data_IF_490385733473
#
_entry.id   IF_490385733473
#
_cell.length_a   1.000
_cell.length_b   1.000
_cell.length_c   1.000
_cell.angle_alpha   90.00
_cell.angle_beta   90.00
_cell.angle_gamma   90.00
#
_symmetry.space_group_name_H-M   'P 1'
#
loop_
_entity.id
_entity.type
_entity.pdbx_description
1 polymer ?
#
# COMPACT_ATOMS: atom_id res chain seq x y z
N UNK A 1 16.16 3.84 18.58
CA UNK A 1 15.76 4.83 17.59
C UNK A 1 15.58 4.68 15.75
N UNK A 2 14.33 4.88 15.61
CA UNK A 2 13.82 3.99 14.28
C UNK A 2 14.41 4.59 13.78
N UNK A 3 15.07 4.06 12.31
CA UNK A 3 15.02 4.49 11.06
C UNK A 3 13.96 3.99 9.62
N UNK A 4 12.94 4.25 10.22
CA UNK A 4 11.98 4.47 9.21
C UNK A 4 12.50 6.03 7.99
N UNK A 5 12.23 6.30 6.98
CA UNK A 5 12.54 7.27 6.38
C UNK A 5 12.27 8.65 7.27
N UNK A 6 11.74 8.49 8.63
CA UNK A 6 11.75 9.33 9.91
C UNK A 6 12.66 10.23 10.01
N UNK A 7 13.59 9.50 9.74
CA UNK A 7 15.07 10.21 9.90
C UNK A 7 15.82 10.87 8.48
N UNK A 8 14.60 10.90 7.64
CA UNK A 8 14.92 12.13 6.41
C UNK A 8 14.08 13.08 6.89
N UNK A 9 15.29 14.47 6.81
CA UNK A 9 14.36 15.88 6.95
C UNK A 9 13.28 15.73 5.32
N UNK A 10 12.02 15.49 6.30
CA UNK A 10 11.22 15.34 5.25
C UNK A 10 10.77 16.97 4.72
N UNK A 11 10.76 17.73 3.97
CA UNK A 11 10.71 19.41 3.17
C UNK A 11 8.91 18.99 3.89
N UNK A 12 9.06 20.54 4.37
CA UNK A 12 7.52 21.02 4.81
C UNK A 12 5.85 20.39 3.75
N UNK A 13 6.48 20.77 2.51
CA UNK A 13 5.74 20.22 0.88
C UNK A 13 5.52 18.35 1.55
N UNK A 14 6.72 17.80 1.78
CA UNK A 14 6.23 16.41 1.50
C UNK A 14 5.77 16.16 3.01
N UNK A 15 6.06 16.59 4.46
CA UNK A 15 5.38 16.12 5.62
C UNK A 15 3.73 16.97 5.11
N UNK A 16 3.24 17.70 4.15
CA UNK A 16 2.02 17.80 4.07
C UNK A 16 1.44 16.09 3.39
N UNK A 17 2.31 16.30 2.18
CA UNK A 17 2.20 15.06 1.24
C UNK A 17 1.60 13.88 2.42
N UNK A 18 2.66 13.60 3.56
CA UNK A 18 2.18 12.10 4.48
C UNK A 18 0.72 12.28 4.80
N UNK A 19 0.19 13.91 5.11
CA UNK A 19 -0.91 13.16 5.87
C UNK A 19 -2.13 12.42 5.08
N UNK A 20 -2.42 11.49 5.86
CA UNK A 20 -3.14 10.80 6.10
C UNK A 20 -4.57 11.00 6.20
N UNK A 21 -5.03 12.02 6.87
CA UNK A 21 -6.63 12.01 7.35
C UNK A 21 -7.50 13.06 6.24
N UNK A 22 -7.23 13.29 4.67
CA UNK A 22 -7.41 14.01 4.03
C UNK A 22 -7.14 13.26 2.76
N UNK A 23 -7.93 13.94 1.45
CA UNK A 23 -7.34 13.42 0.30
C UNK A 23 -6.98 15.00 -0.13
N UNK A 24 -5.43 14.41 -0.46
CA UNK A 24 -4.85 15.05 -1.47
C UNK A 24 -4.25 14.71 -2.82
N UNK A 25 -3.91 16.37 -3.31
CA UNK A 25 -3.49 16.81 -4.71
C UNK A 25 -1.80 17.07 -4.43
N UNK A 26 -0.90 16.32 -4.84
CA UNK A 26 0.65 16.52 -4.66
C UNK A 26 1.24 16.94 -6.16
N UNK A 27 1.60 18.16 -6.20
CA UNK A 27 2.34 19.06 -7.62
C UNK A 27 3.63 18.49 -6.75
N UNK A 28 4.46 17.64 -7.94
CA UNK A 28 5.85 17.73 -7.59
C UNK A 28 7.06 17.59 -9.21
N UNK A 29 7.81 18.06 -8.94
CA UNK A 29 8.60 18.14 -10.02
C UNK A 29 9.38 16.39 -10.44
N UNK A 30 10.17 16.60 -11.35
CA UNK A 30 11.02 15.25 -11.28
C UNK A 30 12.57 15.37 -10.45
N UNK A 31 12.21 14.21 -9.82
CA UNK A 31 13.83 14.41 -8.60
C UNK A 31 13.15 14.86 -7.24
N UNK A 32 12.14 15.07 -6.97
CA UNK A 32 11.34 15.40 -5.85
C UNK A 32 10.85 14.57 -5.10
N UNK A 33 10.90 13.40 -5.32
CA UNK A 33 10.95 12.33 -4.59
C UNK A 33 9.54 11.77 -4.18
N UNK A 34 8.47 12.11 -5.30
CA UNK A 34 7.20 11.71 -5.32
C UNK A 34 7.00 10.05 -4.69
N UNK A 35 7.82 9.22 -5.33
CA UNK A 35 7.23 7.60 -5.43
C UNK A 35 8.23 7.59 -3.63
N UNK A 36 9.12 8.03 -3.31
CA UNK A 36 9.19 7.64 -1.70
C UNK A 36 8.47 8.15 -0.90
N UNK A 37 7.98 9.59 -1.24
CA UNK A 37 6.96 10.56 -0.65
C UNK A 37 5.38 9.06 -0.43
N UNK A 38 4.91 8.51 -1.39
CA UNK A 38 4.07 7.75 -1.63
C UNK A 38 4.19 6.68 -0.68
N UNK A 39 5.59 6.23 -0.85
CA UNK A 39 5.96 4.95 -0.47
C UNK A 39 6.04 4.85 1.12
N UNK A 40 6.14 6.04 1.89
CA UNK A 40 6.40 6.50 3.35
C UNK A 40 4.50 7.05 3.48
N UNK A 41 4.05 7.32 2.85
CA UNK A 41 2.72 7.53 3.11
C UNK A 41 1.80 5.81 3.33
N UNK A 42 2.16 4.63 2.45
CA UNK A 42 1.85 3.78 2.65
C UNK A 42 2.12 2.95 3.74
N UNK A 43 3.41 3.45 4.08
CA UNK A 43 3.57 2.80 5.91
C UNK A 43 3.10 3.53 6.89
N UNK A 44 3.15 4.67 6.87
CA UNK A 44 2.81 5.44 7.93
C UNK A 44 1.22 5.00 7.90
N UNK A 45 0.32 4.78 7.14
CA UNK A 45 -0.72 4.23 7.49
C UNK A 45 -0.74 2.66 7.94
N UNK A 46 0.51 2.24 7.35
CA UNK A 46 0.40 0.48 7.89
C UNK A 46 0.93 0.70 9.58
N UNK A 47 1.95 1.69 10.42
CA UNK A 47 2.24 1.94 11.52
C UNK A 47 1.22 2.18 11.96
N UNK A 48 0.39 3.05 11.58
CA UNK A 48 -1.32 3.55 12.39
C UNK A 48 -1.98 2.06 13.11
N UNK A 49 -1.67 1.40 11.77
CA UNK A 49 -2.40 -0.23 12.80
C UNK A 49 -2.08 -0.91 12.93
N UNK A 50 -0.53 -1.05 13.45
CA UNK A 50 -0.02 -2.34 13.99
C UNK A 50 -0.28 -2.30 15.67
N UNK A 51 -0.03 -3.20 16.88
CA UNK A 51 -0.35 -2.95 17.68
C UNK A 51 0.56 -2.37 18.45
N UNK A 52 0.09 -1.39 19.60
CA UNK A 52 1.17 -0.70 20.12
C UNK A 52 2.87 -0.92 20.62
N UNK A 53 2.58 -2.30 21.50
CA UNK A 53 3.99 -2.56 21.80
C UNK A 53 4.24 -3.85 21.12
N UNK A 54 4.92 -4.51 21.82
CA UNK A 54 5.92 -6.02 21.58
C UNK A 54 5.05 -7.15 22.00
N UNK A 55 4.20 -6.72 23.42
CA UNK A 55 3.57 -7.97 23.98
C UNK A 55 2.30 -7.54 24.30
N UNK A 56 1.96 -6.44 23.63
CA UNK A 56 0.03 -6.56 23.71
C UNK A 56 -0.22 -7.42 22.81
N UNK A 57 -1.35 -8.07 23.47
CA UNK A 57 -1.74 -9.06 22.37
C UNK A 57 -3.15 -8.37 22.19
N UNK A 58 -3.48 -7.25 21.19
CA UNK A 58 -4.71 -6.91 20.79
C UNK A 58 -6.28 -7.79 19.98
N UNK A 59 -6.57 -8.38 20.75
CA UNK A 59 -7.68 -9.17 20.45
C UNK A 59 -9.07 -8.47 19.55
N UNK A 60 -9.16 -8.43 18.19
CA UNK A 60 -10.53 -7.84 17.82
C UNK A 60 -10.33 -6.39 17.04
N UNK A 61 -11.21 -6.04 16.81
CA UNK A 61 -11.70 -5.37 15.11
C UNK A 61 -11.40 -3.56 15.01
N UNK A 62 -9.92 -3.55 15.60
CA UNK A 62 -9.84 -2.21 14.60
C UNK A 62 -9.87 -3.00 13.03
N UNK A 63 -10.26 -2.25 12.45
CA UNK A 63 -9.96 -2.50 10.59
C UNK A 63 -8.92 -2.98 10.28
N UNK A 64 -8.26 -3.94 10.78
CA UNK A 64 -6.72 -4.53 10.28
C UNK A 64 -6.26 -4.16 9.14
N UNK A 65 -6.19 -3.12 9.45
CA UNK A 65 -6.04 -1.93 7.74
C UNK A 65 -4.70 -2.63 7.34
N UNK A 66 -4.25 -3.59 6.78
CA UNK A 66 -3.37 -4.18 6.12
C UNK A 66 -2.96 -4.01 4.94
N UNK A 67 -1.85 -4.09 4.34
CA UNK A 67 -1.29 -3.70 2.97
C UNK A 67 -2.49 -4.15 1.47
N UNK A 68 -3.21 -5.03 1.73
CA UNK A 68 -4.24 -5.55 0.86
C UNK A 68 -5.73 -4.57 0.53
N UNK A 69 -5.74 -3.47 1.67
CA UNK A 69 -6.74 -2.60 1.69
C UNK A 69 -6.38 -1.53 1.09
N UNK A 70 -4.95 -1.24 0.56
CA UNK A 70 -4.26 -0.33 -0.12
C UNK A 70 -4.07 0.01 -2.15
N UNK A 71 -5.26 0.47 -1.99
CA UNK A 71 -4.97 0.35 -4.18
C UNK A 71 -4.51 1.59 -4.70
N UNK A 72 -3.35 1.06 -5.38
CA UNK A 72 -2.14 1.45 -5.78
C UNK A 72 -1.54 1.29 -7.17
N UNK A 73 -2.68 2.51 -7.85
CA UNK A 73 -2.53 1.96 -9.19
C UNK A 73 -1.21 3.47 -10.23
N UNK A 74 -0.91 2.89 -11.28
CA UNK A 74 -0.17 3.75 -11.82
C UNK A 74 -0.25 3.63 -13.69
N UNK A 75 0.48 4.23 -14.19
CA UNK A 75 -0.13 4.04 -15.49
C UNK A 75 0.98 2.91 -16.52
N UNK A 76 2.24 2.49 -15.32
CA UNK A 76 3.15 1.64 -16.38
C UNK A 76 2.73 0.47 -15.25
N UNK A 77 3.48 -0.77 -16.13
CA UNK A 77 3.62 -2.06 -14.86
C UNK A 77 5.11 -2.19 -14.13
N UNK A 78 6.39 -1.07 -15.14
CA UNK A 78 7.01 -0.70 -14.54
C UNK A 78 7.21 0.00 -13.04
N UNK A 79 6.56 1.15 -13.44
CA UNK A 79 6.37 2.01 -12.01
C UNK A 79 5.64 1.09 -10.82
N UNK A 80 4.33 0.20 -11.30
CA UNK A 80 4.14 -0.78 -10.18
C UNK A 80 4.72 -1.31 -9.66
N UNK A 81 5.78 -2.30 -10.55
CA UNK A 81 6.90 -3.07 -10.31
C UNK A 81 7.99 -1.98 -8.81
N UNK A 82 8.65 -1.25 -9.50
CA UNK A 82 9.07 -0.20 -8.27
C UNK A 82 9.06 0.18 -7.60
N UNK A 83 7.28 0.18 -6.85
CA UNK A 83 6.61 0.68 -5.81
C UNK A 83 6.73 -0.49 -5.21
N UNK A 84 6.16 -1.53 -5.71
CA UNK A 84 6.06 -3.13 -5.03
C UNK A 84 7.55 -3.56 -4.24
N UNK A 85 8.14 -3.28 -5.36
CA UNK A 85 9.92 -3.64 -4.83
C UNK A 85 10.62 -2.58 -3.22
N UNK A 86 10.10 -1.31 -3.43
CA UNK A 86 10.10 -0.40 -2.73
C UNK A 86 9.39 -0.69 -1.12
N UNK A 87 8.16 -1.21 -1.27
CA UNK A 87 7.66 -1.29 -0.27
C UNK A 87 7.89 -2.81 0.14
N UNK A 88 8.55 -3.75 -0.57
CA UNK A 88 8.75 -5.13 -0.02
C UNK A 88 10.01 -4.73 0.71
N UNK A 89 11.24 -3.96 0.46
CA UNK A 89 12.30 -3.54 1.08
C UNK A 89 12.26 -3.06 2.40
N UNK A 90 11.43 -1.68 2.33
CA UNK A 90 11.17 -1.06 3.70
C UNK A 90 10.00 -2.37 4.59
N UNK A 91 9.53 -2.76 4.32
CA UNK A 91 8.24 -4.09 5.66
C UNK A 91 9.48 -4.90 6.11
N UNK A 92 10.42 -5.66 4.42
CA UNK A 92 11.64 -6.63 5.82
C UNK A 92 12.21 -5.61 6.64
N UNK A 93 12.73 -4.91 6.58
CA UNK A 93 13.36 -3.44 7.61
C UNK A 93 12.85 -3.22 8.49
N UNK A 94 11.15 -3.32 8.73
CA UNK A 94 10.70 -2.50 10.04
C UNK A 94 10.59 -4.09 10.70
N UNK A 95 10.38 -5.50 10.14
CA UNK A 95 10.14 -6.70 10.63
C UNK A 95 11.31 -7.23 10.96
N UNK A 96 12.61 -6.87 10.46
CA UNK A 96 14.25 -7.30 11.15
C UNK A 96 14.37 -5.90 12.61
N UNK A 97 13.58 -4.90 12.26
CA UNK A 97 13.94 -4.25 13.57
C UNK A 97 13.10 -4.31 14.94
N UNK A 98 12.05 -5.08 14.70
CA UNK A 98 10.82 -5.38 15.27
C UNK A 98 10.65 -6.71 16.09
N UNK A 99 10.01 -6.10 17.55
CA UNK A 99 10.06 -7.35 18.45
C UNK A 99 8.81 -7.71 18.40
N UNK A 100 8.51 -9.08 19.32
CA UNK A 100 7.11 -9.36 19.40
C UNK A 100 6.07 -9.26 18.25
N UNK A 101 5.12 -9.44 18.44
CA UNK A 101 3.58 -8.80 17.89
C UNK A 101 3.75 -7.98 17.14
N UNK A 102 4.68 -6.69 17.13
CA UNK A 102 4.84 -5.99 16.40
C UNK A 102 5.79 -7.03 14.92
N UNK A 103 6.49 -7.35 15.63
CA UNK A 103 7.56 -8.52 14.55
C UNK A 103 6.59 -9.10 13.33
N UNK A 104 5.45 -9.66 13.89
CA UNK A 104 4.63 -10.56 13.13
C UNK A 104 3.60 -9.59 12.64
N UNK A 105 3.14 -8.44 12.62
CA UNK A 105 2.33 -8.12 12.24
C UNK A 105 3.02 -7.31 10.75
N UNK A 106 4.57 -7.01 10.94
CA UNK A 106 5.25 -6.74 9.63
C UNK A 106 5.20 -7.71 8.40
N UNK A 107 5.51 -9.32 8.95
CA UNK A 107 5.47 -10.43 8.35
C UNK A 107 4.28 -10.35 7.71
N UNK A 108 3.39 -9.95 7.85
CA UNK A 108 2.00 -10.46 8.00
C UNK A 108 1.85 -9.45 6.65
N UNK A 109 1.81 -8.38 6.55
CA UNK A 109 2.16 -7.01 5.72
C UNK A 109 3.37 -7.12 4.47
N UNK A 110 4.38 -8.33 4.50
CA UNK A 110 4.85 -8.49 3.74
C UNK A 110 4.05 -9.67 2.98
N UNK A 111 3.69 -11.03 3.57
CA UNK A 111 3.21 -11.50 2.83
C UNK A 111 1.81 -11.42 2.02
N UNK A 112 0.81 -10.53 2.78
CA UNK A 112 -0.36 -9.45 1.70
C UNK A 112 0.44 -8.52 0.92
N UNK A 113 1.24 -8.27 0.88
CA UNK A 113 1.82 -7.27 -0.22
C UNK A 113 2.21 -8.35 -1.48
N UNK A 114 2.11 -9.61 -1.80
CA UNK A 114 1.50 -10.17 -3.19
C UNK A 114 0.89 -10.17 -3.66
N UNK A 115 -0.41 -10.51 -2.91
CA UNK A 115 -1.91 -10.04 -3.69
C UNK A 115 -2.45 -8.17 -2.94
N UNK A 116 -1.72 -7.90 -2.73
CA UNK A 116 -2.25 -6.28 -2.28
C UNK A 116 -2.67 -5.60 -3.85
N UNK A 117 -3.45 -4.76 -4.46
CA UNK A 117 -3.76 -3.50 -5.66
C UNK A 117 -3.22 -2.87 -5.89
N UNK A 118 -1.32 -3.64 -6.17
CA UNK A 118 -0.74 -2.69 -7.03
C UNK A 118 -0.13 -2.89 -8.27
N UNK A 119 -0.85 -1.71 -8.98
CA UNK A 119 -0.75 -2.70 -10.37
C UNK A 119 -1.12 -0.79 -11.58
N UNK A 120 -1.61 -1.43 -12.58
CA UNK A 120 -1.34 -0.42 -13.59
C UNK A 120 -3.29 -0.17 -13.51
N UNK A 121 -3.51 1.06 -13.58
CA UNK A 121 -5.38 1.63 -13.67
C UNK A 121 -6.00 0.37 -14.69
N UNK A 122 -5.64 0.22 -15.81
CA UNK A 122 -6.34 -0.90 -16.72
C UNK A 122 -6.30 -2.61 -15.62
N UNK A 123 -5.58 -2.89 -15.42
CA UNK A 123 -5.59 -3.97 -14.60
C UNK A 123 -6.12 -4.17 -12.83
N UNK A 124 -6.32 -2.98 -12.74
CA UNK A 124 -6.94 -2.54 -11.38
C UNK A 124 -8.34 -2.91 -11.82
N UNK A 125 -8.65 -1.67 -12.71
CA UNK A 125 -9.93 -2.24 -13.08
C UNK A 125 -10.88 -3.48 -13.96
N UNK A 126 -9.66 -3.79 -14.19
CA UNK A 126 -9.89 -5.13 -14.80
C UNK A 126 -10.18 -6.21 -13.88
N UNK A 127 -9.57 -6.48 -12.74
CA UNK A 127 -9.82 -7.33 -11.97
C UNK A 127 -11.17 -7.05 -11.36
N UNK A 128 -11.50 -6.00 -10.95
CA UNK A 128 -13.14 -5.42 -10.41
C UNK A 128 -14.14 -5.96 -11.41
N UNK A 129 -13.88 -6.01 -12.61
CA UNK A 129 -14.79 -6.25 -13.72
C UNK A 129 -14.64 -7.62 -13.64
N UNK A 130 -13.50 -9.32 -13.45
CA UNK A 130 -13.79 -9.79 -13.49
C UNK A 130 -14.36 -10.61 -12.54
N UNK A 131 -13.90 -10.12 -10.67
CA UNK A 131 -14.62 -9.99 -9.65
C UNK A 131 -15.75 -10.10 -9.96
N UNK A 132 -16.69 -9.14 -10.70
CA UNK A 132 -18.19 -8.88 -10.10
C UNK A 132 -18.70 -9.34 -12.06
N UNK A 133 -18.41 -9.93 -12.57
CA UNK A 133 -18.51 -10.61 -13.91
C UNK A 133 -19.70 -11.52 -13.81
N UNK A 134 -19.71 -12.55 -12.61
CA UNK A 134 -21.24 -13.32 -12.21
C UNK A 134 -22.37 -12.71 -11.73
N UNK A 135 -22.10 -11.60 -10.96
CA UNK A 135 -23.07 -10.57 -10.31
C UNK A 135 -24.03 -9.70 -11.26
N UNK A 136 -23.64 -9.50 -12.67
CA UNK A 136 -24.18 -8.90 -13.66
C UNK A 136 -24.75 -10.19 -14.69
N UNK A 137 -26.20 -9.59 -14.55
CA UNK A 137 -27.20 -10.57 -15.27
C UNK A 137 -28.28 -9.56 -16.84
N UNK A 138 -27.23 -8.74 -16.88
CA UNK A 138 -27.46 -8.13 -18.34
C UNK A 138 -26.80 -8.98 -19.31
N UNK A 139 -27.50 -8.58 -20.70
CA UNK A 139 -27.18 -9.03 -21.91
C UNK A 139 -26.18 -8.42 -22.07
N UNK A 140 -25.43 -7.27 -22.02
CA UNK A 140 -24.25 -6.85 -22.57
C UNK A 140 -23.47 -7.25 -21.30
N UNK A 141 -23.41 -7.94 -20.61
CA UNK A 141 -22.64 -8.35 -19.63
C UNK A 141 -21.04 -8.77 -20.17
N UNK A 142 -20.34 -8.21 -19.68
CA UNK A 142 -18.96 -8.16 -19.65
C UNK A 142 -18.42 -9.61 -19.14
N UNK A 143 -17.80 -10.79 -20.22
CA UNK A 143 -17.56 -12.06 -20.03
C UNK A 143 -16.10 -12.06 -19.23
N UNK A 144 -16.02 -12.91 -18.18
CA UNK A 144 -14.91 -13.05 -17.13
C UNK A 144 -13.47 -13.34 -17.97
N UNK A 145 -13.33 -13.78 -19.10
CA UNK A 145 -12.28 -14.20 -19.59
C UNK A 145 -12.25 -12.90 -20.62
N UNK A 146 -12.50 -11.73 -20.61
CA UNK A 146 -11.83 -10.68 -21.75
C UNK A 146 -10.83 -10.61 -21.42
N UNK A 147 -10.10 -9.91 -22.66
CA UNK A 147 -8.44 -9.58 -22.60
C UNK A 147 -8.39 -7.96 -22.53
N UNK A 148 -7.71 -7.38 -21.93
CA UNK A 148 -6.99 -6.05 -21.25
C UNK A 148 -6.08 -5.66 -22.87
N UNK A 149 -6.38 -5.04 -23.89
CA UNK A 149 -6.06 -4.62 -25.29
C UNK A 149 -5.08 -3.58 -24.75
#
# INVERSE_FOLDING_TARGET
MIKTSANAKFTTPQKHALDSSRNLGVRANAGSGKTSVLVDRIIQILEQNRPADENEFTPGPTPAFSIENIVSITFTKKAAGELKARLMKLLQELEVQSGGHVKKWWAQQIEKLEDAPIGTIDSFFGSILRENALLDDSEDRIEPDFELM
#
